data_IF_631908311712
#
_entry.id   IF_631908311712
#
_cell.length_a   1.000
_cell.length_b   1.000
_cell.length_c   1.000
_cell.angle_alpha   90.00
_cell.angle_beta   90.00
_cell.angle_gamma   90.00
#
_symmetry.space_group_name_H-M   'P 1'
#
loop_
_entity.id
_entity.type
_entity.pdbx_description
1 polymer ?
#
# COMPACT_ATOMS: atom_id res chain seq x y z
N UNK A 1 6.99 -36.93 5.84
CA UNK A 1 7.46 -35.66 6.48
C UNK A 1 7.44 -34.80 5.43
N UNK A 2 6.39 -33.42 5.65
CA UNK A 2 6.28 -32.77 4.47
C UNK A 2 6.90 -31.51 5.66
N UNK A 3 8.24 -31.45 4.70
CA UNK A 3 9.10 -30.18 5.01
C UNK A 3 8.53 -29.14 4.40
N UNK A 4 8.94 -28.05 5.91
CA UNK A 4 7.93 -26.75 6.05
C UNK A 4 8.65 -25.81 5.49
N UNK A 5 8.06 -25.16 4.13
CA UNK A 5 8.30 -24.26 3.81
C UNK A 5 8.56 -22.99 4.32
N UNK A 6 10.00 -22.40 4.55
CA UNK A 6 9.85 -21.53 4.91
C UNK A 6 10.09 -19.56 3.90
N UNK A 7 9.21 -19.23 4.77
CA UNK A 7 8.78 -17.62 4.10
C UNK A 7 10.59 -17.03 4.15
N UNK A 8 10.87 -16.05 3.30
CA UNK A 8 11.41 -14.83 3.47
C UNK A 8 10.94 -13.57 3.83
N UNK A 9 11.68 -12.84 4.49
CA UNK A 9 11.11 -11.22 5.13
C UNK A 9 10.41 -10.81 3.46
N UNK A 10 9.43 -10.10 3.47
CA UNK A 10 8.94 -9.31 2.30
C UNK A 10 9.67 -8.21 1.51
N UNK A 11 9.75 -8.59 0.29
CA UNK A 11 10.62 -7.68 -0.78
C UNK A 11 9.96 -7.17 -1.54
N UNK A 12 9.88 -5.33 -1.10
CA UNK A 12 8.75 -4.20 -2.11
C UNK A 12 9.42 -4.55 -3.39
N UNK A 13 8.82 -4.74 -4.48
CA UNK A 13 8.88 -4.85 -6.00
C UNK A 13 7.96 -3.94 -6.55
N UNK A 14 8.45 -2.97 -7.54
CA UNK A 14 7.38 -2.47 -8.02
C UNK A 14 6.77 -3.28 -9.54
N UNK A 15 6.21 -3.14 -10.02
CA UNK A 15 5.18 -3.44 -10.45
C UNK A 15 6.09 -3.51 -11.98
N UNK A 16 6.96 -2.39 -12.25
CA UNK A 16 7.61 -3.10 -13.76
C UNK A 16 8.46 -4.62 -13.65
N UNK A 17 9.63 -4.14 -12.50
CA UNK A 17 10.23 -5.28 -11.91
C UNK A 17 9.85 -6.70 -11.75
N UNK A 18 8.69 -6.68 -11.39
CA UNK A 18 7.21 -7.66 -11.15
C UNK A 18 7.05 -8.36 -11.99
N UNK A 19 6.81 -7.53 -13.27
CA UNK A 19 6.24 -7.71 -14.64
C UNK A 19 7.47 -8.73 -15.44
N UNK A 20 8.53 -8.26 -15.41
CA UNK A 20 10.08 -8.64 -15.86
C UNK A 20 9.81 -10.18 -15.25
N UNK A 21 9.80 -10.18 -13.45
CA UNK A 21 9.93 -11.79 -12.85
C UNK A 21 8.94 -12.47 -13.28
N UNK A 22 8.10 -11.85 -14.25
CA UNK A 22 6.77 -13.09 -13.97
C UNK A 22 7.18 -13.92 -15.19
N UNK A 23 7.95 -13.25 -16.37
CA UNK A 23 8.31 -13.84 -17.77
C UNK A 23 9.27 -14.79 -17.38
N UNK A 24 10.23 -14.35 -16.08
CA UNK A 24 11.06 -15.51 -15.97
C UNK A 24 10.35 -17.03 -15.29
N UNK A 25 9.53 -17.13 -14.74
CA UNK A 25 8.50 -18.28 -14.30
C UNK A 25 8.01 -18.69 -15.00
N UNK A 26 7.26 -18.43 -16.26
CA UNK A 26 6.77 -18.80 -17.53
C UNK A 26 7.38 -19.50 -18.44
N UNK A 27 9.29 -19.45 -18.70
CA UNK A 27 9.98 -19.80 -19.31
C UNK A 27 10.63 -21.07 -18.39
N UNK A 28 10.84 -21.04 -17.29
CA UNK A 28 10.87 -21.78 -16.39
C UNK A 28 10.84 -23.34 -17.28
N UNK A 29 12.18 -24.19 -17.64
CA UNK A 29 11.92 -25.59 -18.05
C UNK A 29 11.20 -26.51 -17.41
N UNK A 30 10.26 -27.22 -17.88
CA UNK A 30 9.18 -28.55 -16.94
C UNK A 30 8.79 -27.74 -15.80
N UNK A 31 8.75 -26.87 -15.38
CA UNK A 31 8.11 -26.05 -14.35
C UNK A 31 6.55 -25.94 -14.96
N UNK A 32 5.36 -26.65 -14.58
CA UNK A 32 3.98 -26.03 -14.21
C UNK A 32 3.83 -25.15 -13.51
N UNK A 33 2.97 -23.73 -12.95
CA UNK A 33 2.54 -23.18 -12.29
C UNK A 33 0.92 -22.83 -12.16
N UNK A 34 0.60 -22.69 -11.22
CA UNK A 34 -0.32 -22.72 -10.30
C UNK A 34 -0.57 -20.83 -10.06
N UNK A 35 -1.38 -19.79 -10.61
CA UNK A 35 -1.85 -18.76 -10.13
C UNK A 35 -2.68 -18.45 -9.34
N UNK A 36 -3.11 -18.02 -8.07
CA UNK A 36 -4.59 -17.68 -7.68
C UNK A 36 -4.40 -16.25 -6.99
N UNK A 37 -5.53 -15.54 -7.70
CA UNK A 37 -5.92 -14.01 -6.96
C UNK A 37 -7.40 -14.41 -6.22
N UNK A 38 -6.26 -14.42 -4.98
CA UNK A 38 -7.29 -14.17 -3.88
C UNK A 38 -8.04 -12.98 -2.87
N UNK A 39 -9.67 -12.62 -3.20
CA UNK A 39 -9.58 -11.26 -2.62
C UNK A 39 -9.13 -10.86 -1.20
N UNK A 40 -10.29 -9.88 -0.47
CA UNK A 40 -10.04 -10.07 0.76
C UNK A 40 -10.80 -10.98 1.63
N UNK A 41 -10.20 -11.43 2.91
CA UNK A 41 -11.09 -12.72 3.58
C UNK A 41 -10.93 -13.91 3.17
N UNK A 42 -9.86 -14.18 2.09
CA UNK A 42 -9.80 -15.43 1.94
C UNK A 42 -9.23 -15.99 3.43
N UNK A 43 -9.17 -17.74 2.63
CA UNK A 43 -8.85 -18.67 3.96
C UNK A 43 -7.23 -19.34 2.80
N UNK A 44 -5.96 -19.44 3.59
CA UNK A 44 -4.98 -19.86 3.23
C UNK A 44 -5.22 -21.56 3.55
N UNK A 45 -4.63 -22.40 2.60
CA UNK A 45 -4.22 -24.20 3.15
C UNK A 45 -2.63 -24.30 4.03
N UNK A 46 -2.60 -25.24 4.59
CA UNK A 46 -1.56 -25.61 5.50
C UNK A 46 -0.46 -25.16 4.60
N UNK A 47 -0.13 -25.02 3.63
CA UNK A 47 0.90 -24.94 3.16
C UNK A 47 1.75 -23.62 2.98
N UNK A 48 1.12 -22.97 2.86
CA UNK A 48 0.96 -21.44 3.37
C UNK A 48 1.36 -20.95 4.76
N UNK A 49 1.10 -21.30 5.31
CA UNK A 49 0.85 -21.36 6.86
C UNK A 49 2.30 -20.93 7.59
N UNK A 50 3.86 -21.01 6.61
CA UNK A 50 4.71 -19.93 7.02
C UNK A 50 4.53 -18.75 6.78
N UNK A 51 3.56 -18.10 5.98
CA UNK A 51 3.53 -16.35 5.92
C UNK A 51 3.25 -15.71 7.32
N UNK A 52 3.92 -14.55 7.62
CA UNK A 52 3.44 -13.59 8.29
C UNK A 52 2.07 -13.50 8.42
N UNK A 53 1.30 -13.33 9.92
CA UNK A 53 -0.09 -13.04 10.01
C UNK A 53 -0.40 -11.77 9.20
N UNK A 54 0.24 -10.77 8.76
CA UNK A 54 0.13 -9.83 8.07
C UNK A 54 -0.24 -10.29 6.48
N UNK A 55 0.40 -11.54 6.04
CA UNK A 55 0.30 -11.53 4.81
C UNK A 55 -0.97 -12.40 4.98
N UNK A 56 -1.19 -13.49 5.97
CA UNK A 56 -2.23 -14.07 6.11
C UNK A 56 -3.95 -13.32 5.50
N UNK A 57 -3.89 -12.41 6.79
CA UNK A 57 -4.86 -11.37 6.77
C UNK A 57 -4.41 -10.15 5.64
N UNK A 58 -4.51 -10.27 4.46
CA UNK A 58 -4.55 -8.54 3.74
C UNK A 58 -5.59 -7.96 3.20
N UNK A 59 -5.84 -7.04 3.67
CA UNK A 59 -7.07 -6.55 3.36
C UNK A 59 -7.14 -5.99 1.87
N UNK A 60 -5.92 -6.22 0.95
CA UNK A 60 -6.25 -6.26 -0.92
C UNK A 60 -6.09 -6.83 -1.18
N UNK A 61 -6.40 -8.46 -0.47
CA UNK A 61 -6.26 -9.62 -0.87
C UNK A 61 -5.14 -10.11 -0.76
N UNK A 62 -4.56 -11.47 -1.56
CA UNK A 62 -3.24 -12.03 -2.34
C UNK A 62 -3.04 -12.70 -3.36
N UNK A 63 -2.16 -12.65 -4.09
CA UNK A 63 -1.43 -13.40 -4.95
C UNK A 63 -0.73 -14.65 -4.92
N UNK A 64 -0.98 -16.18 -5.22
CA UNK A 64 -0.28 -17.16 -4.67
C UNK A 64 -0.21 -17.82 -6.41
N UNK A 65 1.19 -18.00 -6.05
CA UNK A 65 2.33 -19.01 -7.05
C UNK A 65 2.69 -20.19 -6.73
N UNK A 66 2.21 -21.74 -7.36
CA UNK A 66 2.48 -23.02 -6.80
C UNK A 66 3.28 -23.52 -7.97
N UNK A 67 4.22 -24.04 -7.36
CA UNK A 67 4.44 -24.82 -9.00
C UNK A 67 3.95 -26.98 -8.46
N UNK A 68 3.50 -27.20 -9.99
CA UNK A 68 3.00 -28.56 -9.94
C UNK A 68 4.28 -29.42 -9.79
N UNK A 69 4.11 -30.49 -8.92
CA UNK A 69 5.26 -31.26 -8.38
C UNK A 69 4.75 -32.90 -8.99
N UNK A 70 5.46 -33.47 -9.74
CA UNK A 70 5.53 -34.79 -10.35
C UNK A 70 5.50 -35.83 -9.85
N UNK A 71 4.52 -37.06 -9.36
CA UNK A 71 3.36 -36.90 -9.29
C UNK A 71 2.46 -36.04 -9.12
N UNK A 72 1.32 -35.75 -10.52
CA UNK A 72 0.49 -34.76 -9.92
C UNK A 72 -0.49 -34.97 -8.89
N UNK A 73 -0.49 -36.19 -8.09
CA UNK A 73 -1.18 -36.67 -7.46
C UNK A 73 -0.83 -35.80 -5.95
N UNK A 74 0.11 -35.17 -5.91
CA UNK A 74 0.77 -34.10 -4.72
C UNK A 74 0.04 -32.81 -5.19
N UNK A 75 -0.63 -31.59 -3.97
CA UNK A 75 -0.75 -30.50 -3.76
C UNK A 75 0.53 -29.78 -4.41
N UNK A 76 0.12 -28.66 -5.34
CA UNK A 76 1.12 -27.66 -5.89
C UNK A 76 2.39 -27.10 -4.44
N UNK A 77 3.51 -27.28 -4.81
CA UNK A 77 4.36 -26.53 -3.62
C UNK A 77 4.04 -25.18 -4.00
N UNK A 78 4.02 -24.47 -2.95
CA UNK A 78 3.81 -22.52 -2.55
C UNK A 78 5.83 -22.65 -2.44
N UNK A 79 5.72 -21.38 -3.98
CA UNK A 79 6.64 -20.70 -4.25
C UNK A 79 6.86 -19.28 -4.03
N UNK A 80 5.56 -18.87 -4.50
CA UNK A 80 5.91 -17.28 -4.18
C UNK A 80 4.40 -16.95 -3.36
N UNK A 81 4.10 -15.96 -2.48
CA UNK A 81 3.20 -15.02 -1.91
C UNK A 81 3.38 -13.45 -2.21
N UNK A 82 2.38 -12.98 -3.10
CA UNK A 82 2.87 -11.84 -3.06
C UNK A 82 1.31 -10.50 -2.75
N UNK A 83 1.12 -9.67 -1.79
CA UNK A 83 -0.01 -9.00 -1.17
C UNK A 83 -0.10 -7.65 -2.72
N UNK A 84 -0.87 -7.53 -3.20
CA UNK A 84 -1.13 -6.53 -4.13
C UNK A 84 -1.46 -5.14 -3.51
N UNK A 85 -0.79 -3.93 -4.10
CA UNK A 85 -0.99 -2.50 -3.42
C UNK A 85 -1.99 -2.43 -3.46
N UNK A 86 -3.11 -2.43 -4.43
CA UNK A 86 -4.37 -2.38 -4.38
C UNK A 86 -5.84 -3.84 -4.12
N UNK A 87 -6.70 -3.23 -3.97
CA UNK A 87 -7.47 -4.61 -3.63
C UNK A 87 -7.52 -5.53 -4.60
N UNK A 88 -7.54 -6.61 -4.63
CA UNK A 88 -8.38 -7.40 -5.94
C UNK A 88 -9.61 -7.67 -5.11
N UNK A 89 -10.47 -7.17 -6.47
CA UNK A 89 -12.50 -7.28 -6.49
C UNK A 89 -12.57 -8.70 -6.51
N UNK A 90 -12.40 -9.24 -7.44
CA UNK A 90 -12.68 -10.74 -7.87
C UNK A 90 -11.65 -11.70 -7.87
N UNK A 91 -11.92 -13.13 -7.69
CA UNK A 91 -11.06 -14.14 -7.58
C UNK A 91 -10.83 -14.48 -9.46
N UNK A 92 -9.82 -15.13 -9.60
CA UNK A 92 -9.64 -15.17 -10.89
C UNK A 92 -9.57 -16.84 -11.08
N UNK A 93 -11.05 -17.02 -12.24
CA UNK A 93 -11.07 -18.46 -12.12
C UNK A 93 -10.43 -19.39 -13.28
N UNK A 94 -9.35 -18.50 -14.18
CA UNK A 94 -8.50 -18.78 -14.39
C UNK A 94 -7.45 -19.66 -14.15
N UNK A 95 -7.09 -19.14 -13.42
CA UNK A 95 -5.71 -19.65 -12.61
C UNK A 95 -4.38 -19.19 -13.19
N UNK A 96 -4.40 -17.79 -14.34
CA UNK A 96 -3.33 -17.78 -15.29
C UNK A 96 -2.24 -16.53 -15.04
N UNK A 97 -0.92 -16.54 -15.52
CA UNK A 97 -0.12 -15.22 -15.22
C UNK A 97 -0.90 -14.53 -16.28
N UNK A 98 -1.89 -14.43 -17.43
CA UNK A 98 -1.83 -13.77 -18.04
C UNK A 98 -3.04 -12.79 -17.11
N UNK A 99 -4.07 -13.06 -16.48
CA UNK A 99 -4.94 -13.07 -15.48
C UNK A 99 -4.13 -11.77 -14.10
N UNK A 100 -3.16 -12.33 -14.05
CA UNK A 100 -2.10 -11.57 -13.27
C UNK A 100 -1.40 -10.45 -13.85
N UNK A 101 -1.10 -10.58 -14.94
CA UNK A 101 -0.42 -9.38 -15.70
C UNK A 101 -1.86 -8.12 -16.01
N UNK A 102 -3.03 -9.07 -15.84
CA UNK A 102 -4.03 -8.09 -16.39
C UNK A 102 -4.29 -7.04 -15.46
N UNK A 103 -4.43 -7.70 -13.99
CA UNK A 103 -4.08 -6.80 -12.42
C UNK A 103 -3.29 -6.26 -12.19
N UNK A 104 -2.01 -6.07 -12.63
CA UNK A 104 -1.17 -5.56 -12.31
C UNK A 104 -1.09 -4.50 -13.60
N UNK A 105 -1.51 -4.52 -14.76
CA UNK A 105 -1.82 -3.75 -16.09
C UNK A 105 -2.83 -2.53 -15.45
N UNK A 106 -3.50 -3.03 -15.13
CA UNK A 106 -5.00 -2.21 -14.37
C UNK A 106 -4.99 -0.56 -14.37
N UNK A 107 -5.48 -0.01 -15.03
CA UNK A 107 -4.84 2.01 -14.86
C UNK A 107 -5.57 2.58 -13.52
N UNK A 108 -4.70 3.11 -13.06
CA UNK A 108 -5.11 3.59 -12.05
C UNK A 108 -5.01 5.35 -11.65
N UNK A 109 -6.16 5.70 -11.13
CA UNK A 109 -5.44 7.22 -10.50
C UNK A 109 -5.76 7.47 -8.68
N UNK A 110 -4.45 7.20 -8.15
CA UNK A 110 -4.45 8.04 -6.71
C UNK A 110 -4.68 9.03 -5.86
N UNK A 111 -5.03 9.38 -5.41
CA UNK A 111 -4.57 10.49 -4.40
C UNK A 111 -3.99 10.20 -3.39
N UNK A 112 -3.05 10.83 -3.29
CA UNK A 112 -1.58 10.94 -1.90
C UNK A 112 -1.92 12.27 -1.07
N UNK A 113 -1.44 12.14 0.35
CA UNK A 113 -1.79 12.49 1.49
C UNK A 113 -0.94 12.18 1.76
N UNK A 114 0.82 12.70 2.51
CA UNK A 114 1.37 12.95 3.04
C UNK A 114 1.47 13.81 4.42
N UNK A 115 1.52 13.41 5.59
CA UNK A 115 1.30 14.24 6.61
C UNK A 115 2.10 13.68 7.86
N UNK A 116 3.40 14.74 8.23
CA UNK A 116 3.64 14.90 9.85
C UNK A 116 3.62 16.57 10.58
N UNK A 117 3.69 16.58 11.35
CA UNK A 117 3.67 17.54 11.90
C UNK A 117 4.48 18.96 11.75
N UNK A 118 4.16 20.07 11.58
CA UNK A 118 4.61 20.75 10.49
C UNK A 118 4.65 20.58 9.33
N UNK A 119 4.55 19.62 8.33
CA UNK A 119 4.86 19.30 6.92
C UNK A 119 3.43 18.45 6.28
N UNK A 120 3.13 19.33 5.26
CA UNK A 120 1.93 17.90 4.59
C UNK A 120 2.69 18.33 2.89
N UNK A 121 1.97 17.20 2.19
CA UNK A 121 2.55 17.04 0.70
C UNK A 121 1.64 15.92 0.18
N UNK A 122 0.43 16.64 -0.61
CA UNK A 122 -0.75 16.22 -1.70
C UNK A 122 -0.67 15.96 -3.20
N UNK A 123 -0.57 15.30 -3.41
CA UNK A 123 -0.51 14.54 -5.22
C UNK A 123 -1.77 14.12 -5.70
N UNK A 124 -1.97 14.12 -7.08
CA UNK A 124 -2.29 13.30 -7.87
C UNK A 124 -1.51 12.22 -8.68
N UNK A 125 -1.78 10.90 -8.66
CA UNK A 125 -0.65 10.38 -9.44
C UNK A 125 -1.39 9.30 -10.58
N UNK A 126 -1.05 9.46 -11.44
CA UNK A 126 -2.20 8.19 -12.90
C UNK A 126 -0.74 7.43 -13.16
N UNK A 127 -1.11 5.90 -13.02
CA UNK A 127 0.00 5.03 -13.18
C UNK A 127 1.14 5.12 -12.68
N UNK A 128 1.78 5.57 -11.34
CA UNK A 128 2.58 5.66 -10.73
C UNK A 128 3.16 7.23 -11.07
N UNK A 129 3.08 8.26 -12.17
CA UNK A 129 3.37 9.21 -12.36
C UNK A 129 2.88 10.52 -11.83
N UNK A 130 3.54 11.77 -10.85
CA UNK A 130 3.03 12.20 -10.86
C UNK A 130 2.13 13.42 -11.83
N UNK A 131 1.00 13.59 -11.54
CA UNK A 131 -0.11 14.84 -12.24
C UNK A 131 -0.40 16.26 -11.83
N UNK A 132 -0.30 15.56 -10.66
CA UNK A 132 -0.81 16.51 -9.94
C UNK A 132 0.50 17.04 -8.62
N UNK A 133 1.28 17.94 -7.74
CA UNK A 133 1.46 18.20 -6.74
C UNK A 133 1.52 19.50 -5.82
N UNK A 134 1.45 19.64 -4.72
CA UNK A 134 1.68 20.25 -3.84
C UNK A 134 1.94 20.08 -2.61
N UNK A 135 2.71 21.37 -2.19
CA UNK A 135 3.21 20.74 -0.96
C UNK A 135 3.09 22.42 0.47
N UNK A 136 3.39 21.99 1.66
CA UNK A 136 3.58 22.56 2.27
C UNK A 136 3.74 22.88 3.79
N UNK A 137 3.88 23.60 4.50
CA UNK A 137 4.36 23.68 6.37
C UNK A 137 4.05 24.66 7.18
N UNK A 138 2.94 24.57 8.01
CA UNK A 138 3.05 24.79 9.28
C UNK A 138 3.77 25.08 10.31
N UNK A 139 4.52 25.76 11.05
CA UNK A 139 4.98 25.78 12.18
C UNK A 139 4.56 24.58 13.17
N UNK A 140 4.82 23.72 13.72
CA UNK A 140 4.12 23.42 15.02
C UNK A 140 5.18 23.06 16.10
N UNK A 141 5.23 24.00 16.90
CA UNK A 141 6.28 23.90 17.95
C UNK A 141 6.52 22.15 18.65
N UNK A 142 7.63 22.07 18.78
CA UNK A 142 8.03 20.29 19.86
C UNK A 142 7.22 21.11 21.57
N UNK A 143 6.78 19.59 21.80
CA UNK A 143 5.89 19.46 22.85
C UNK A 143 6.89 19.39 24.20
N UNK A 144 7.38 20.81 25.08
CA UNK A 144 8.07 20.29 26.30
C UNK A 144 7.38 20.26 27.21
N UNK A 145 8.68 19.18 28.00
CA UNK A 145 7.78 18.44 28.94
C UNK A 145 7.98 19.23 30.64
N UNK A 146 8.01 20.29 30.25
CA UNK A 146 8.37 20.99 31.70
C UNK A 146 6.72 21.07 32.16
N UNK A 147 6.54 20.95 33.29
CA UNK A 147 5.32 21.28 34.01
C UNK A 147 4.96 22.64 34.30
N UNK A 148 4.23 23.31 34.76
CA UNK A 148 3.90 24.54 35.22
C UNK A 148 2.40 25.44 34.63
N UNK A 149 2.30 26.57 35.32
CA UNK A 149 0.86 27.11 34.70
C UNK A 149 1.19 27.41 33.34
N UNK A 150 2.32 27.78 32.94
CA UNK A 150 2.42 28.03 31.52
C UNK A 150 2.42 26.60 30.22
N UNK A 151 2.50 25.03 31.42
CA UNK A 151 1.86 24.72 30.04
C UNK A 151 0.60 24.52 29.38
N UNK A 152 -0.59 25.13 29.97
CA UNK A 152 -1.75 24.98 29.41
C UNK A 152 -1.87 25.52 27.94
N UNK A 153 -1.55 26.98 28.50
CA UNK A 153 -1.82 28.11 27.36
C UNK A 153 -0.61 28.10 26.25
N UNK A 154 0.71 26.85 26.73
CA UNK A 154 1.35 26.05 24.99
C UNK A 154 0.65 25.01 24.71
N UNK A 155 0.09 24.16 25.07
CA UNK A 155 -0.72 22.91 25.06
C UNK A 155 -2.17 23.47 24.17
N UNK A 156 -2.51 24.38 24.00
CA UNK A 156 -3.56 25.29 23.59
C UNK A 156 -3.04 26.01 22.32
N UNK A 157 -1.93 26.82 22.29
CA UNK A 157 -1.09 26.86 21.27
C UNK A 157 -0.80 26.08 20.33
N UNK A 158 -0.22 25.17 20.72
CA UNK A 158 0.23 23.58 19.67
C UNK A 158 -1.12 23.55 19.49
N UNK A 159 -2.30 22.94 20.17
CA UNK A 159 -3.21 22.11 19.49
C UNK A 159 -3.61 23.12 18.50
N UNK A 160 -3.55 24.91 18.42
CA UNK A 160 -3.83 25.74 17.35
C UNK A 160 -3.22 25.15 15.92
N UNK A 161 -2.31 25.01 16.41
CA UNK A 161 -1.17 24.87 15.13
C UNK A 161 -1.94 24.25 14.00
N UNK A 162 -1.73 22.75 15.31
CA UNK A 162 -2.08 21.60 14.92
C UNK A 162 -3.47 21.21 13.20
N UNK A 163 -4.30 22.23 14.33
CA UNK A 163 -5.84 22.41 13.70
C UNK A 163 -5.40 23.34 12.30
N UNK A 164 -4.93 24.16 12.16
CA UNK A 164 -4.52 24.99 11.30
C UNK A 164 -3.64 24.36 10.09
N UNK A 165 -2.45 23.57 10.55
CA UNK A 165 -1.85 22.40 9.91
C UNK A 165 -3.09 21.79 8.84
N UNK A 166 -3.67 21.14 9.23
CA UNK A 166 -5.24 19.98 8.83
C UNK A 166 -5.61 20.89 8.14
N UNK A 167 -6.29 22.05 8.54
CA UNK A 167 -7.17 22.96 7.74
C UNK A 167 -6.35 22.78 6.44
N UNK A 168 -5.40 23.88 6.38
CA UNK A 168 -4.76 24.01 5.21
C UNK A 168 -4.11 22.72 4.42
N UNK A 169 -4.05 21.62 4.91
CA UNK A 169 -3.84 20.39 4.32
C UNK A 169 -5.02 19.84 3.51
N UNK A 170 -6.29 20.08 4.32
CA UNK A 170 -7.49 19.35 3.48
C UNK A 170 -8.05 20.17 2.80
N UNK A 171 -7.73 21.35 3.09
CA UNK A 171 -8.38 22.80 1.96
C UNK A 171 -7.66 22.32 0.32
N UNK A 172 -6.41 22.40 0.50
CA UNK A 172 -5.68 21.78 -1.13
C UNK A 172 -6.00 20.71 -1.09
N UNK A 173 -5.97 19.14 -0.40
CA UNK A 173 -6.69 18.44 -0.92
C UNK A 173 -7.70 17.94 -1.57
N UNK A 174 -8.83 18.72 -1.02
CA UNK A 174 -10.23 18.52 -1.78
C UNK A 174 -10.22 19.56 -2.49
N UNK A 175 -9.80 21.01 -2.69
CA UNK A 175 -9.70 21.61 -3.76
C UNK A 175 -8.57 20.92 -5.19
N UNK A 176 -7.32 20.63 -4.55
CA UNK A 176 -6.94 19.91 -6.28
C UNK A 176 -8.14 18.26 -6.16
N UNK A 177 -8.23 17.55 -5.69
CA UNK A 177 -9.34 16.72 -6.05
C UNK A 177 -10.40 16.43 -6.96
N UNK A 178 -11.02 18.01 -6.61
CA UNK A 178 -12.69 18.14 -7.04
C UNK A 178 -11.81 18.86 -8.29
N UNK A 179 -11.18 19.47 -8.54
CA UNK A 179 -10.43 20.35 -9.51
C UNK A 179 -9.67 19.51 -11.32
N UNK A 180 -9.29 17.87 -10.50
CA UNK A 180 -8.93 17.08 -11.19
C UNK A 180 -9.80 16.24 -11.97
N UNK A 181 -10.12 16.26 -13.51
CA UNK A 181 -10.86 15.50 -14.33
C UNK A 181 -11.56 14.69 -14.54
N UNK A 182 -10.77 13.91 -14.06
CA UNK A 182 -10.86 12.21 -14.01
C UNK A 182 -11.24 11.90 -12.65
N UNK A 183 -11.11 10.44 -11.96
CA UNK A 183 -11.78 10.21 -11.15
C UNK A 183 -10.52 9.48 -10.49
N UNK A 184 -10.77 9.78 -9.17
CA UNK A 184 -9.52 8.86 -8.33
C UNK A 184 -10.13 7.86 -8.00
N UNK A 185 -9.77 6.70 -8.11
CA UNK A 185 -9.72 5.48 -7.63
C UNK A 185 -9.68 5.23 -6.07
N UNK A 186 -8.26 5.15 -5.85
CA UNK A 186 -7.91 5.19 -4.26
C UNK A 186 -7.02 6.70 -3.48
N UNK A 187 -6.88 6.51 -2.55
CA UNK A 187 -6.52 7.59 -1.16
C UNK A 187 -5.30 6.68 -0.82
N UNK A 188 -3.81 6.58 -1.12
CA UNK A 188 -2.65 6.95 -0.36
C UNK A 188 -2.48 7.91 0.87
N UNK A 189 -1.77 7.06 1.97
CA UNK A 189 -2.01 7.94 3.27
C UNK A 189 -0.24 7.53 3.62
N UNK A 190 0.66 8.42 4.03
CA UNK A 190 1.84 8.45 4.17
C UNK A 190 1.61 9.34 5.70
N UNK A 191 3.06 8.90 6.42
CA UNK A 191 4.03 9.30 7.50
C UNK A 191 2.93 9.23 9.25
N UNK A 192 3.02 10.09 10.07
CA UNK A 192 2.59 9.48 10.95
C UNK A 192 1.01 9.25 11.51
N UNK A 193 1.15 8.05 11.80
CA UNK A 193 -0.39 7.16 12.39
C UNK A 193 -1.51 8.45 12.84
N UNK A 194 -0.83 9.17 13.85
CA UNK A 194 -1.54 9.78 15.20
C UNK A 194 -2.28 10.95 14.53
N UNK A 195 -1.15 11.03 13.76
CA UNK A 195 -1.55 12.76 12.98
C UNK A 195 -2.48 12.86 11.82
N UNK A 196 -2.07 11.54 10.73
CA UNK A 196 -3.34 11.12 10.02
C UNK A 196 -4.76 10.72 10.32
N UNK A 197 -4.91 10.05 11.64
CA UNK A 197 -5.85 9.39 12.42
C UNK A 197 -6.47 10.26 12.68
N UNK A 198 -6.06 11.81 13.53
CA UNK A 198 -6.28 12.76 13.79
C UNK A 198 -6.75 13.74 12.55
N UNK A 199 -6.26 13.78 11.82
CA UNK A 199 -6.69 14.84 10.03
C UNK A 199 -7.74 13.92 9.32
N UNK A 200 -7.88 12.95 9.43
CA UNK A 200 -9.49 12.41 8.98
C UNK A 200 -10.58 12.25 9.95
N UNK A 201 -10.23 12.31 10.98
CA UNK A 201 -11.29 12.63 11.84
C UNK A 201 -12.07 13.94 11.55
N UNK A 202 -11.18 15.15 11.14
CA UNK A 202 -11.39 16.54 11.04
C UNK A 202 -11.86 16.98 9.71
N UNK A 203 -11.13 16.25 8.69
CA UNK A 203 -10.94 17.00 7.56
C UNK A 203 -11.92 15.69 6.81
N UNK A 204 -13.29 16.26 6.04
CA UNK A 204 -13.71 15.68 4.70
C UNK A 204 -13.69 15.79 3.80
N UNK A 205 -13.10 14.42 3.12
CA UNK A 205 -12.55 15.14 1.54
C UNK A 205 -13.80 14.57 0.90
N UNK A 206 -13.72 14.67 -0.31
CA UNK A 206 -14.80 15.05 -1.54
C UNK A 206 -15.12 13.48 -2.25
N UNK A 207 -16.26 13.66 -2.75
CA UNK A 207 -16.51 12.48 -3.26
C UNK A 207 -16.28 10.84 -2.67
N UNK A 208 -15.98 10.90 -1.39
CA UNK A 208 -16.72 9.78 -0.76
C UNK A 208 -14.70 9.53 -1.05
N UNK A 209 -13.98 9.85 -0.79
CA UNK A 209 -12.12 9.24 -1.34
C UNK A 209 -12.10 8.67 -0.28
N UNK A 210 -12.29 9.31 1.11
CA UNK A 210 -12.08 9.22 2.29
C UNK A 210 -11.79 7.36 2.79
N UNK A 211 -13.30 7.01 2.21
CA UNK A 211 -14.11 5.40 2.19
C UNK A 211 -13.32 4.36 1.15
N UNK A 212 -12.22 5.01 0.46
CA UNK A 212 -11.15 4.31 -0.64
C UNK A 212 -9.80 4.38 -0.25
N UNK A 213 -9.65 4.49 0.98
CA UNK A 213 -8.13 4.88 1.49
C UNK A 213 -7.66 3.36 1.65
N UNK A 214 -6.62 3.45 1.11
CA UNK A 214 -5.60 1.84 1.17
C UNK A 214 -5.55 1.93 2.38
N UNK A 215 -5.07 0.18 2.90
CA UNK A 215 -4.96 0.05 4.36
C UNK A 215 -3.52 0.29 4.35
N UNK A 216 -2.64 -0.24 3.32
CA UNK A 216 -0.88 0.35 3.19
C UNK A 216 -0.91 1.31 3.42
N UNK A 217 -0.08 2.26 4.81
CA UNK A 217 0.68 3.34 4.91
C UNK A 217 2.06 3.82 4.49
N UNK A 218 2.12 4.63 3.40
CA UNK A 218 3.50 4.81 3.48
C UNK A 218 4.19 5.27 4.45
N UNK A 219 5.64 4.66 4.72
CA UNK A 219 6.52 5.38 5.73
C UNK A 219 7.50 6.70 5.27
N UNK A 220 7.40 8.05 5.86
CA UNK A 220 7.67 9.08 5.32
C UNK A 220 8.19 9.95 6.16
N UNK A 221 9.20 10.40 6.12
CA UNK A 221 10.08 11.31 7.30
C UNK A 221 9.86 12.43 7.06
N UNK A 222 9.17 13.16 6.03
CA UNK A 222 9.05 14.53 6.05
C UNK A 222 8.97 14.56 4.50
N UNK A 223 7.16 15.24 4.93
CA UNK A 223 6.50 15.50 3.45
C UNK A 223 7.31 16.31 2.71
N UNK A 224 6.75 16.22 1.43
CA UNK A 224 7.86 17.08 0.37
C UNK A 224 7.71 16.37 -1.36
N UNK A 225 8.35 17.42 -1.73
CA UNK A 225 8.24 16.75 -3.53
C UNK A 225 8.91 15.45 -3.30
N UNK A 226 10.25 15.29 -2.83
CA UNK A 226 10.48 13.73 -3.26
C UNK A 226 9.74 12.81 -2.35
N UNK A 227 9.29 13.33 -1.54
CA UNK A 227 8.86 11.82 -0.44
C UNK A 227 7.60 11.48 -1.48
N UNK A 228 6.63 12.51 -2.47
CA UNK A 228 5.93 12.38 -3.40
C UNK A 228 6.11 11.58 -4.38
N UNK A 229 7.38 12.12 -4.92
CA UNK A 229 8.33 11.11 -6.58
C UNK A 229 7.99 9.54 -5.67
N UNK A 230 9.12 9.49 -4.36
CA UNK A 230 8.94 8.06 -3.60
C UNK A 230 7.64 7.84 -3.25
N UNK A 231 6.77 7.94 -2.95
CA UNK A 231 5.54 7.66 -2.63
C UNK A 231 4.38 7.55 -4.16
N UNK A 232 4.15 8.11 -5.16
CA UNK A 232 4.03 7.54 -6.40
C UNK A 232 4.56 6.26 -6.47
N UNK A 233 5.69 5.99 -6.44
CA UNK A 233 6.32 4.79 -7.43
C UNK A 233 5.87 3.65 -5.95
N UNK A 234 5.94 4.04 -4.94
CA UNK A 234 6.25 2.82 -3.64
C UNK A 234 4.33 2.57 -3.62
N UNK A 235 3.58 3.54 -4.26
CA UNK A 235 2.11 3.07 -4.06
C UNK A 235 1.61 1.63 -5.14
N UNK A 236 2.36 1.76 -6.16
CA UNK A 236 2.40 0.50 -7.08
C UNK A 236 3.31 -0.73 -6.80
N UNK A 237 3.34 -0.91 -5.74
CA UNK A 237 4.46 -1.70 -5.07
C UNK A 237 4.02 -3.14 -4.69
N UNK A 238 4.66 -4.35 -5.50
CA UNK A 238 4.19 -5.41 -4.44
C UNK A 238 4.82 -6.19 -3.09
N UNK A 239 4.06 -6.81 -2.61
CA UNK A 239 5.78 -7.82 -1.23
C UNK A 239 5.12 -8.90 -1.20
N UNK A 240 6.24 -8.72 -1.59
CA UNK A 240 6.89 -10.38 -2.23
C UNK A 240 7.34 -11.01 -1.15
N UNK A 241 6.59 -12.55 -1.05
CA UNK A 241 7.12 -13.41 -0.11
C UNK A 241 7.80 -14.53 -0.94
N UNK A 242 9.33 -15.31 -0.74
CA UNK A 242 9.26 -16.25 -1.27
C UNK A 242 9.55 -17.21 -0.43
N UNK A 243 9.34 -18.81 -0.60
CA UNK A 243 9.05 -20.15 -0.15
C UNK A 243 9.94 -20.68 -0.50
N UNK A 244 11.34 -20.81 0.34
CA UNK A 244 12.02 -22.02 -0.39
C UNK A 244 11.58 -22.86 0.37
N UNK A 245 11.79 -24.50 -0.11
CA UNK A 245 11.32 -25.85 0.78
C UNK A 245 13.30 -26.06 1.22
N UNK A 246 13.27 -26.09 2.59
CA UNK A 246 14.37 -26.80 2.83
C UNK A 246 14.39 -28.08 2.44
N UNK A 247 15.72 -28.33 1.50
CA UNK A 247 16.00 -29.71 1.22
C UNK A 247 16.25 -30.79 2.19
#
# INVERSE_FOLDING_TARGET
MTSASVATGPVLTHRSALLDRLIDFEIEPGAEFVVELLPAGYSLSAEWGSLPKSAQDSDNGIVLISVVVAPSELPPRPRLAMLPPFPIEEASDSNSFDDLRASILVDRTIGIILLRLGHWAVAIAENGELVVTKTGSRYVKNQHRKGGQSSNRFRRGREKWIRELFDQAGEVASSRFREYPGQIDNLVLGGDRVVLGRFLKRVKLPDGIGDRTLPNRLSVDQPGRKALDTAARDAWSYRIYELSNDN
#
